data_IF_736020707036
#
_entry.id   IF_736020707036
#
_cell.length_a   1.000
_cell.length_b   1.000
_cell.length_c   1.000
_cell.angle_alpha   90.00
_cell.angle_beta   90.00
_cell.angle_gamma   90.00
#
_symmetry.space_group_name_H-M   'P 1'
#
loop_
_entity.id
_entity.type
_entity.pdbx_description
1 polymer ?
#
# COMPACT_ATOMS: atom_id res chain seq x y z
N UNK A 1 -2.98 -16.58 17.56
CA UNK A 1 -3.43 -16.46 16.68
C UNK A 1 -4.97 -17.07 16.18
N UNK A 2 -4.33 -18.82 15.66
CA UNK A 2 -5.49 -19.23 15.17
C UNK A 2 -6.88 -19.68 16.35
N UNK A 3 -6.68 -19.68 17.10
CA UNK A 3 -7.84 -20.35 18.27
C UNK A 3 -8.58 -18.45 18.48
N UNK A 4 -7.98 -17.39 18.40
CA UNK A 4 -8.31 -15.83 18.37
C UNK A 4 -9.35 -15.48 17.03
N UNK A 5 -8.88 -15.97 15.88
CA UNK A 5 -9.28 -15.73 14.70
C UNK A 5 -10.36 -16.22 14.58
N UNK A 6 -10.49 -17.21 14.96
CA UNK A 6 -12.08 -18.77 14.36
C UNK A 6 -12.93 -18.35 15.64
N UNK A 7 -12.50 -18.01 16.76
CA UNK A 7 -13.19 -17.18 17.97
C UNK A 7 -14.03 -15.87 17.53
N UNK A 8 -13.37 -14.88 16.86
CA UNK A 8 -13.67 -13.44 16.51
C UNK A 8 -14.59 -13.87 15.27
N UNK A 9 -14.52 -14.40 14.55
CA UNK A 9 -15.10 -14.92 12.54
C UNK A 9 -16.41 -15.39 13.53
N UNK A 10 -16.42 -16.46 14.33
CA UNK A 10 -17.32 -17.15 15.00
C UNK A 10 -18.49 -16.23 15.48
N UNK A 11 -17.99 -15.15 16.15
CA UNK A 11 -18.93 -13.83 16.88
C UNK A 11 -19.88 -13.32 15.40
N UNK A 12 -18.89 -13.07 14.73
CA UNK A 12 -19.11 -12.05 13.32
C UNK A 12 -20.18 -12.84 13.00
N UNK A 13 -19.97 -13.91 12.41
CA UNK A 13 -20.93 -14.30 11.35
C UNK A 13 -20.46 -16.29 11.80
N UNK A 14 -21.57 -16.84 12.55
CA UNK A 14 -21.63 -18.04 13.17
C UNK A 14 -21.34 -19.37 11.61
N UNK A 15 -21.97 -19.00 10.32
CA UNK A 15 -22.00 -19.51 9.16
C UNK A 15 -21.27 -19.47 7.74
N UNK A 16 -20.10 -18.06 8.63
CA UNK A 16 -18.95 -17.73 7.29
C UNK A 16 -18.06 -19.15 7.32
N UNK A 17 -18.02 -19.12 5.95
CA UNK A 17 -16.55 -20.36 5.08
C UNK A 17 -15.82 -19.74 5.19
N UNK A 18 -14.60 -20.12 5.85
CA UNK A 18 -13.38 -19.70 6.85
C UNK A 18 -12.59 -20.32 5.54
N UNK A 19 -11.12 -19.82 4.97
CA UNK A 19 -9.76 -20.23 4.58
C UNK A 19 -8.81 -19.73 5.17
N UNK A 20 -8.21 -21.05 6.12
CA UNK A 20 -6.92 -20.27 7.02
C UNK A 20 -5.64 -20.58 6.25
N UNK A 21 -5.29 -19.40 5.95
CA UNK A 21 -3.94 -19.71 5.06
C UNK A 21 -2.57 -19.98 6.37
N UNK A 22 -1.80 -20.73 6.74
CA UNK A 22 -0.13 -20.90 7.43
C UNK A 22 0.83 -21.33 6.30
N UNK A 23 1.87 -20.58 6.95
CA UNK A 23 2.97 -21.34 6.79
C UNK A 23 4.06 -22.26 7.56
N UNK A 24 2.93 -22.62 8.57
CA UNK A 24 3.14 -23.83 9.22
C UNK A 24 2.68 -25.05 8.86
N UNK A 25 3.40 -25.60 7.34
CA UNK A 25 3.02 -27.10 6.96
C UNK A 25 2.77 -27.89 8.38
N UNK A 26 3.28 -28.25 9.57
CA UNK A 26 2.82 -29.28 10.41
C UNK A 26 0.99 -28.60 11.43
N UNK A 27 1.04 -27.49 11.41
CA UNK A 27 -0.02 -27.01 11.76
C UNK A 27 -1.44 -27.42 10.80
N UNK A 28 -1.14 -26.76 9.67
CA UNK A 28 -2.18 -27.25 8.60
C UNK A 28 -2.65 -29.11 8.85
N UNK A 29 -1.75 -29.55 8.34
CA UNK A 29 -1.67 -30.88 8.52
C UNK A 29 -2.42 -31.71 9.32
N UNK A 30 -2.08 -30.93 10.87
CA UNK A 30 -2.69 -31.26 11.72
C UNK A 30 -3.59 -30.77 12.21
N UNK A 31 -4.38 -29.75 11.97
CA UNK A 31 -5.91 -29.15 11.67
C UNK A 31 -6.93 -29.86 10.68
N UNK A 32 -5.63 -30.30 9.62
CA UNK A 32 -7.06 -30.67 8.49
C UNK A 32 -7.11 -32.34 8.84
N UNK A 33 -6.63 -32.78 9.80
CA UNK A 33 -6.44 -34.11 10.28
C UNK A 33 -5.65 -34.98 9.64
N UNK A 34 -4.78 -34.91 8.72
CA UNK A 34 -4.02 -35.55 7.70
C UNK A 34 -2.88 -36.47 8.41
N UNK A 35 -2.62 -35.66 9.90
CA UNK A 35 -1.24 -35.69 10.61
C UNK A 35 -2.08 -35.90 12.56
N UNK A 36 -1.06 -36.68 12.80
CA UNK A 36 -2.03 -37.01 14.27
C UNK A 36 -1.21 -35.98 15.10
N UNK A 37 -1.47 -35.17 15.80
CA UNK A 37 -1.22 -34.66 17.01
C UNK A 37 -0.90 -35.22 18.38
N UNK A 38 0.60 -35.61 18.72
CA UNK A 38 1.39 -36.28 19.62
C UNK A 38 1.25 -35.54 20.74
N UNK A 39 1.81 -34.13 21.47
CA UNK A 39 1.79 -33.62 22.37
C UNK A 39 0.67 -33.37 22.85
N UNK A 40 0.10 -33.53 24.19
CA UNK A 40 -1.03 -33.14 24.79
C UNK A 40 -1.58 -31.34 24.91
N UNK A 41 -1.00 -30.79 25.09
CA UNK A 41 -1.32 -29.27 25.26
C UNK A 41 -1.56 -28.91 23.66
N UNK A 42 -0.87 -29.51 22.35
CA UNK A 42 -1.43 -29.36 21.42
C UNK A 42 -2.75 -30.12 21.09
N UNK A 43 -2.87 -31.28 21.45
CA UNK A 43 -4.02 -31.99 20.97
C UNK A 43 -5.45 -30.82 21.65
N UNK A 44 -5.40 -30.52 22.89
CA UNK A 44 -6.07 -29.25 23.82
C UNK A 44 -6.37 -27.66 23.23
N UNK A 45 -5.59 -27.41 22.58
CA UNK A 45 -5.25 -26.44 21.95
C UNK A 45 -6.08 -26.88 20.08
N UNK A 46 -6.07 -27.82 19.97
CA UNK A 46 -6.29 -27.98 18.37
C UNK A 46 -7.68 -28.21 18.47
N UNK A 47 -8.39 -29.17 19.98
CA UNK A 47 -10.12 -28.95 20.54
C UNK A 47 -10.58 -27.77 20.44
N UNK A 48 -9.86 -26.88 21.30
CA UNK A 48 -10.11 -25.04 21.24
C UNK A 48 -10.73 -24.98 20.04
N UNK A 49 -9.74 -24.82 19.02
CA UNK A 49 -10.12 -24.65 17.73
C UNK A 49 -10.80 -24.89 16.92
N UNK A 50 -10.97 -26.59 16.84
CA UNK A 50 -12.45 -27.22 16.41
C UNK A 50 -13.48 -26.28 17.01
N UNK A 51 -13.39 -26.20 18.62
CA UNK A 51 -15.11 -25.63 19.14
C UNK A 51 -15.33 -24.29 18.75
N UNK A 52 -14.31 -23.86 18.36
CA UNK A 52 -14.71 -22.36 18.06
C UNK A 52 -15.37 -21.95 17.45
N UNK A 53 -15.48 -22.74 16.08
CA UNK A 53 -16.06 -22.57 14.72
C UNK A 53 -16.56 -23.65 13.94
N UNK A 54 -17.79 -23.76 13.73
CA UNK A 54 -18.04 -24.96 12.61
C UNK A 54 -16.68 -25.32 11.86
N UNK A 55 -16.38 -26.88 12.06
CA UNK A 55 -15.20 -27.50 11.75
C UNK A 55 -15.58 -27.77 9.97
N UNK A 56 -16.65 -27.75 9.66
CA UNK A 56 -16.81 -27.87 8.37
C UNK A 56 -17.28 -27.02 7.40
N UNK A 57 -16.78 -25.82 8.22
CA UNK A 57 -16.87 -24.61 7.10
C UNK A 57 -15.62 -23.92 7.37
N UNK A 58 -14.70 -24.83 7.76
CA UNK A 58 -13.17 -23.93 8.42
C UNK A 58 -12.41 -25.40 6.80
N UNK A 59 -11.39 -24.19 6.04
CA UNK A 59 -10.40 -25.67 5.40
C UNK A 59 -9.17 -24.72 5.69
N UNK A 60 -8.11 -25.09 5.76
CA UNK A 60 -6.39 -24.97 6.13
C UNK A 60 -6.02 -25.02 4.87
N UNK A 61 -5.20 -24.25 4.48
CA UNK A 61 -4.28 -23.88 3.22
C UNK A 61 -2.73 -23.66 3.74
N UNK A 62 -1.80 -24.80 3.67
CA UNK A 62 -0.73 -23.94 3.48
C UNK A 62 0.22 -22.99 2.18
N UNK A 63 0.89 -22.14 2.89
CA UNK A 63 1.71 -20.87 1.91
C UNK A 63 2.46 -20.86 2.15
N UNK A 64 3.89 -20.54 1.64
CA UNK A 64 5.09 -20.14 1.79
C UNK A 64 5.18 -19.00 3.07
N UNK A 65 6.28 -18.94 4.00
CA UNK A 65 6.80 -18.58 4.65
C UNK A 65 6.66 -16.62 4.28
N UNK A 66 7.32 -16.12 3.04
CA UNK A 66 7.12 -15.16 2.07
C UNK A 66 5.78 -14.72 2.04
N UNK A 67 4.99 -15.43 2.60
CA UNK A 67 3.82 -14.81 1.69
C UNK A 67 3.11 -14.84 3.05
N UNK A 68 3.58 -15.08 4.00
CA UNK A 68 2.85 -14.84 5.45
C UNK A 68 3.48 -13.75 5.83
N UNK A 69 4.37 -13.01 5.89
CA UNK A 69 5.28 -11.83 6.73
C UNK A 69 4.40 -10.67 7.15
N UNK A 70 3.05 -11.01 6.67
CA UNK A 70 2.21 -9.82 7.49
C UNK A 70 1.90 -10.35 9.04
N UNK A 71 1.18 -11.67 9.00
CA UNK A 71 0.99 -12.13 10.15
C UNK A 71 2.19 -12.99 10.79
N UNK A 72 3.27 -13.21 10.45
CA UNK A 72 4.87 -13.03 11.19
C UNK A 72 5.30 -11.95 11.74
N UNK A 73 5.04 -10.54 11.51
CA UNK A 73 5.30 -8.97 11.70
C UNK A 73 4.42 -9.09 13.52
N UNK A 74 3.36 -9.21 12.91
CA UNK A 74 2.18 -9.26 14.16
C UNK A 74 2.50 -10.06 15.43
N UNK A 75 2.36 -11.40 14.71
CA UNK A 75 3.15 -12.61 15.96
C UNK A 75 4.10 -11.42 16.60
N UNK A 76 5.24 -11.59 15.87
CA UNK A 76 6.61 -10.74 16.54
C UNK A 76 6.42 -9.57 17.50
N UNK A 77 5.55 -8.45 17.09
CA UNK A 77 5.20 -7.71 18.18
C UNK A 77 4.26 -7.73 19.31
N UNK A 78 3.60 -8.81 19.37
CA UNK A 78 3.10 -9.32 19.97
C UNK A 78 4.11 -9.68 21.15
N UNK A 79 5.55 -10.85 20.50
CA UNK A 79 5.75 -11.42 21.36
C UNK A 79 6.74 -10.26 22.06
N UNK A 80 7.21 -9.46 21.63
CA UNK A 80 8.11 -8.31 22.16
C UNK A 80 8.02 -7.42 23.19
N UNK A 81 6.54 -7.85 23.63
CA UNK A 81 5.99 -7.40 24.72
C UNK A 81 5.17 -6.26 24.89
N UNK A 82 4.55 -6.03 23.06
CA UNK A 82 3.20 -5.25 23.12
C UNK A 82 1.94 -6.23 23.82
N UNK A 83 1.32 -5.72 25.14
CA UNK A 83 0.18 -5.85 25.60
C UNK A 83 -0.77 -6.30 24.47
N UNK A 84 -0.88 -8.09 24.31
CA UNK A 84 -1.99 -8.20 23.42
C UNK A 84 -3.25 -7.30 23.83
N UNK A 85 -3.47 -6.12 23.39
CA UNK A 85 -4.96 -5.63 23.48
C UNK A 85 -5.83 -6.81 23.29
N UNK A 86 -6.53 -7.72 24.19
CA UNK A 86 -8.03 -8.59 23.61
C UNK A 86 -8.73 -7.93 22.23
N UNK A 87 -8.81 -8.88 21.60
CA UNK A 87 -9.75 -8.20 20.39
C UNK A 87 -11.11 -7.17 20.73
N UNK A 88 -10.92 -6.40 21.27
CA UNK A 88 -11.91 -5.37 21.46
C UNK A 88 -13.12 -5.76 20.32
N UNK A 89 -13.87 -6.10 20.85
CA UNK A 89 -15.07 -6.60 19.27
C UNK A 89 -15.09 -5.59 18.98
N UNK A 90 -14.41 -4.67 17.99
CA UNK A 90 -14.91 -3.59 16.78
C UNK A 90 -16.16 -3.63 16.43
N UNK A 91 -16.99 -2.72 17.28
CA UNK A 91 -18.00 -2.77 16.91
C UNK A 91 -18.11 -1.51 15.97
N UNK A 92 -18.24 -1.77 14.56
CA UNK A 92 -18.04 -1.35 13.43
C UNK A 92 -18.81 0.87 13.79
N UNK A 93 -18.68 1.10 14.64
CA UNK A 93 -19.27 2.29 14.57
C UNK A 93 -18.68 3.37 14.47
N UNK A 94 -18.81 3.53 12.83
CA UNK A 94 -18.65 4.70 11.98
C UNK A 94 -16.46 5.33 12.63
N UNK A 95 -15.92 4.48 12.11
CA UNK A 95 -14.84 4.76 12.97
C UNK A 95 -14.05 6.41 12.44
N UNK A 96 -14.13 6.66 11.19
CA UNK A 96 -13.45 7.63 10.41
C UNK A 96 -14.36 8.86 11.22
N UNK A 97 -15.92 8.80 11.64
CA UNK A 97 -16.50 9.96 12.04
C UNK A 97 -15.92 10.08 12.93
N UNK A 98 -15.69 9.45 14.53
CA UNK A 98 -15.25 9.65 15.52
C UNK A 98 -14.25 10.34 15.53
N UNK A 99 -13.08 9.75 14.60
CA UNK A 99 -11.83 10.22 14.22
C UNK A 99 -11.47 11.85 13.90
N UNK A 100 -12.50 12.01 12.38
CA UNK A 100 -12.77 13.14 12.20
C UNK A 100 -13.39 14.77 13.41
N UNK A 101 -13.97 13.95 14.31
CA UNK A 101 -14.31 15.33 15.45
C UNK A 101 -13.41 14.99 16.89
N UNK A 102 -12.38 13.77 16.92
CA UNK A 102 -11.19 14.15 17.87
C UNK A 102 -10.20 15.21 17.92
N UNK A 103 -10.06 15.21 19.17
CA UNK A 103 -8.52 16.54 19.00
C UNK A 103 -7.70 15.89 18.37
N UNK A 104 -7.28 14.66 18.11
CA UNK A 104 -6.33 14.19 17.86
C UNK A 104 -5.79 14.69 16.05
N UNK A 105 -4.31 15.16 16.13
CA UNK A 105 -4.01 15.68 14.53
C UNK A 105 -3.34 14.16 13.77
N UNK A 106 -4.07 14.24 13.14
CA UNK A 106 -3.19 13.20 12.03
C UNK A 106 -2.40 13.65 11.38
N UNK A 107 -1.50 12.54 11.23
CA UNK A 107 -0.34 12.99 9.62
C UNK A 107 -1.46 12.95 8.78
N UNK A 108 -0.96 14.24 7.81
CA UNK A 108 -1.54 14.55 6.60
C UNK A 108 -0.48 14.33 5.95
N UNK A 109 -0.44 13.25 4.87
CA UNK A 109 0.61 12.88 3.50
C UNK A 109 -0.32 13.32 2.25
N UNK A 110 0.23 14.08 1.88
CA UNK A 110 0.00 14.77 0.20
C UNK A 110 0.75 13.99 -0.73
N UNK A 111 0.53 13.27 -1.65
CA UNK A 111 1.08 12.49 -2.57
C UNK A 111 1.16 13.30 -3.83
N UNK A 112 1.87 13.69 -4.82
CA UNK A 112 1.97 14.74 -5.68
C UNK A 112 2.89 13.48 -6.68
N UNK A 113 2.12 13.57 -7.79
CA UNK A 113 2.59 12.79 -9.07
C UNK A 113 3.58 13.86 -9.93
N UNK A 114 4.85 13.25 -10.11
CA UNK A 114 5.79 14.12 -11.03
C UNK A 114 4.74 14.90 -12.30
N UNK A 115 5.18 15.80 -12.64
CA UNK A 115 4.94 16.93 -13.82
C UNK A 115 5.20 15.69 -14.96
N UNK A 116 4.81 16.53 -16.15
CA UNK A 116 5.12 15.38 -17.13
C UNK A 116 6.26 15.76 -18.10
N UNK A 117 6.80 14.21 -18.77
CA UNK A 117 8.14 13.45 -19.43
C UNK A 117 7.65 13.60 -20.65
N UNK A 118 8.37 13.55 -21.73
CA UNK A 118 8.63 12.77 -22.83
C UNK A 118 7.74 11.44 -23.11
N UNK A 119 8.16 11.01 -22.06
CA UNK A 119 7.27 9.20 -21.97
C UNK A 119 5.60 9.34 -21.72
N UNK A 120 5.38 10.37 -21.06
CA UNK A 120 3.81 10.76 -20.71
C UNK A 120 2.77 10.80 -21.79
N UNK A 121 3.20 11.86 -22.96
CA UNK A 121 2.04 11.82 -24.32
C UNK A 121 1.72 10.43 -24.60
N UNK A 122 3.06 9.43 -25.12
CA UNK A 122 3.14 8.52 -25.59
C UNK A 122 3.20 6.87 -25.00
N UNK A 123 2.25 7.52 -23.46
CA UNK A 123 2.06 6.21 -22.84
C UNK A 123 3.03 5.23 -22.64
N UNK A 124 4.89 5.72 -22.73
CA UNK A 124 5.13 4.48 -22.29
C UNK A 124 5.60 4.42 -21.33
N UNK A 125 5.74 2.78 -20.44
CA UNK A 125 6.34 3.22 -19.03
C UNK A 125 7.95 3.43 -18.73
N UNK A 126 7.17 4.28 -17.81
CA UNK A 126 8.24 4.68 -17.20
C UNK A 126 8.80 4.32 -15.44
N UNK A 127 9.46 3.31 -15.18
CA UNK A 127 9.51 3.34 -13.94
C UNK A 127 11.14 3.40 -13.26
N UNK A 128 11.74 2.13 -12.99
CA UNK A 128 13.23 2.56 -12.07
C UNK A 128 14.37 1.98 -13.05
N UNK A 129 13.63 1.88 -14.59
CA UNK A 129 14.77 1.48 -15.28
C UNK A 129 16.23 2.36 -15.42
N UNK A 130 16.46 1.88 -16.85
CA UNK A 130 17.95 3.12 -17.36
C UNK A 130 17.64 4.29 -17.93
N UNK A 131 16.35 4.52 -18.38
CA UNK A 131 15.64 5.71 -18.89
C UNK A 131 15.16 6.72 -17.78
N UNK A 132 15.86 7.45 -17.18
CA UNK A 132 14.99 8.31 -15.72
C UNK A 132 14.76 9.89 -16.34
N UNK A 133 14.12 10.25 -17.57
CA UNK A 133 13.35 11.20 -18.41
C UNK A 133 13.25 12.73 -17.03
N UNK A 134 13.71 13.50 -17.46
CA UNK A 134 13.55 15.14 -17.43
C UNK A 134 12.11 15.92 -17.51
N UNK A 135 11.17 16.36 -16.86
CA UNK A 135 9.88 17.45 -17.50
C UNK A 135 10.35 17.49 -18.67
N UNK A 136 9.25 18.01 -19.19
CA UNK A 136 8.93 19.15 -20.07
C UNK A 136 8.89 20.55 -20.07
N UNK A 137 8.76 20.93 -21.22
CA UNK A 137 8.49 22.46 -20.66
C UNK A 137 7.51 22.52 -20.20
N UNK A 138 5.82 21.75 -20.67
CA UNK A 138 4.71 21.91 -19.91
C UNK A 138 5.02 20.64 -18.70
N UNK A 139 6.00 20.44 -18.45
CA UNK A 139 5.89 19.47 -17.27
C UNK A 139 6.61 20.27 -16.17
N UNK A 140 7.26 21.42 -16.30
CA UNK A 140 7.78 22.39 -15.39
C UNK A 140 6.48 23.07 -15.63
N UNK A 141 6.00 24.01 -16.01
CA UNK A 141 5.04 24.82 -15.69
C UNK A 141 3.92 24.10 -15.13
N UNK A 142 3.36 22.48 -15.11
CA UNK A 142 2.97 21.69 -14.56
C UNK A 142 3.27 22.27 -12.92
N UNK A 143 4.50 21.58 -12.58
CA UNK A 143 5.37 21.53 -11.23
C UNK A 143 5.16 23.21 -10.25
N UNK A 144 5.30 24.17 -11.44
CA UNK A 144 5.35 25.29 -10.66
C UNK A 144 3.58 25.89 -10.01
N UNK A 145 2.57 25.07 -11.11
CA UNK A 145 1.01 25.27 -10.29
C UNK A 145 1.27 24.37 -9.41
N UNK A 146 1.51 23.26 -9.60
CA UNK A 146 1.28 22.43 -8.11
C UNK A 146 1.80 22.50 -6.71
N UNK A 147 3.10 23.66 -7.15
CA UNK A 147 3.75 24.46 -6.18
C UNK A 147 2.92 25.25 -5.26
N UNK A 148 2.38 26.02 -6.18
CA UNK A 148 1.69 26.89 -5.40
C UNK A 148 0.34 26.45 -5.08
N UNK A 149 -0.26 25.44 -4.58
CA UNK A 149 -1.07 24.50 -4.48
C UNK A 149 -0.59 23.81 -3.57
N UNK A 150 0.33 23.64 -3.37
CA UNK A 150 0.92 22.68 -2.14
C UNK A 150 1.15 23.67 -1.05
N UNK A 151 1.86 25.13 -1.24
CA UNK A 151 1.92 26.04 -0.80
C UNK A 151 0.71 26.47 0.47
N UNK A 152 -0.58 26.19 0.06
CA UNK A 152 -1.84 26.66 0.70
C UNK A 152 -2.08 25.65 1.69
N UNK A 153 -1.67 24.42 1.40
CA UNK A 153 -1.53 23.40 2.43
C UNK A 153 -0.80 23.67 3.51
N UNK A 154 0.38 24.24 3.70
CA UNK A 154 1.08 24.67 4.45
C UNK A 154 2.00 23.61 4.74
N UNK A 155 2.76 22.93 4.23
CA UNK A 155 3.61 21.59 4.44
C UNK A 155 4.27 22.45 5.33
N UNK A 156 5.02 20.99 6.46
CA UNK A 156 6.29 21.04 7.12
C UNK A 156 7.17 20.06 6.86
N UNK A 157 7.04 19.39 5.44
CA UNK A 157 8.29 18.18 5.15
C UNK A 157 7.88 18.01 3.72
N UNK A 158 8.89 18.25 2.96
CA UNK A 158 9.10 17.60 1.73
C UNK A 158 9.68 16.38 1.34
N UNK A 159 9.26 15.69 1.12
CA UNK A 159 10.27 13.83 0.34
C UNK A 159 9.88 14.37 -1.30
N UNK A 160 10.76 13.67 -1.62
CA UNK A 160 10.87 13.16 -3.04
C UNK A 160 11.52 12.09 -3.35
N UNK A 161 10.89 11.12 -4.30
CA UNK A 161 11.44 10.45 -5.00
C UNK A 161 12.62 10.73 -5.29
N UNK A 162 13.89 10.08 -5.48
CA UNK A 162 15.16 10.41 -6.26
C UNK A 162 15.26 10.58 -7.70
N UNK A 163 14.26 10.05 -8.43
CA UNK A 163 14.54 10.15 -9.98
C UNK A 163 13.95 11.81 -10.33
N UNK A 164 14.83 11.81 -11.39
CA UNK A 164 14.94 13.39 -12.12
C UNK A 164 13.50 14.03 -12.36
N UNK A 165 12.35 13.45 -13.14
CA UNK A 165 11.24 14.05 -13.06
C UNK A 165 10.20 14.70 -12.19
N UNK A 166 10.68 13.29 -10.67
CA UNK A 166 10.05 13.78 -9.16
C UNK A 166 11.09 14.86 -8.41
N UNK A 167 12.09 14.69 -8.50
CA UNK A 167 13.11 16.09 -7.85
C UNK A 167 12.79 16.98 -8.48
N UNK A 168 12.83 17.20 -10.04
CA UNK A 168 12.39 18.88 -10.86
C UNK A 168 11.08 19.43 -10.03
N UNK A 169 10.14 18.58 -9.75
CA UNK A 169 8.71 18.97 -9.57
C UNK A 169 9.06 19.28 -8.10
N UNK A 170 9.55 18.60 -7.50
CA UNK A 170 10.02 18.80 -5.87
C UNK A 170 10.40 20.29 -5.77
N UNK A 171 11.48 20.22 -6.08
CA UNK A 171 12.58 21.74 -6.55
C UNK A 171 11.65 22.79 -6.73
N UNK A 172 10.52 22.76 -7.86
CA UNK A 172 9.27 24.06 -7.45
C UNK A 172 8.98 24.06 -6.39
N UNK A 173 8.29 22.73 -6.07
CA UNK A 173 7.50 23.17 -4.32
C UNK A 173 8.91 23.39 -3.25
N UNK A 174 9.65 23.14 -3.29
CA UNK A 174 10.64 23.46 -2.31
C UNK A 174 11.35 25.00 -2.62
N UNK A 175 11.30 25.76 -3.38
CA UNK A 175 11.06 26.81 -4.17
C UNK A 175 10.27 28.40 -3.32
N UNK A 176 8.85 27.29 -3.54
CA UNK A 176 7.30 28.10 -3.10
C UNK A 176 7.12 27.58 -1.66
N UNK A 177 7.86 26.66 -1.02
CA UNK A 177 7.65 26.89 0.65
C UNK A 177 8.42 27.01 1.34
N UNK A 178 10.15 26.97 0.47
CA UNK A 178 11.06 26.91 1.43
C UNK A 178 11.45 25.99 2.55
N UNK A 179 10.97 24.87 2.22
CA UNK A 179 10.96 23.82 2.69
C UNK A 179 12.75 22.74 1.78
N UNK A 180 13.58 22.32 3.14
CA UNK A 180 14.41 21.55 2.20
C UNK A 180 13.92 19.49 1.33
N UNK A 181 14.64 19.16 0.39
CA UNK A 181 14.14 18.10 -0.24
C UNK A 181 14.80 17.25 0.30
N UNK A 182 13.88 16.03 0.45
CA UNK A 182 14.18 14.94 1.31
C UNK A 182 14.30 13.97 0.59
N UNK A 183 15.17 12.94 -0.45
CA UNK A 183 15.03 12.24 -1.23
C UNK A 183 15.27 11.04 0.25
N UNK A 184 13.87 9.69 -0.85
CA UNK A 184 13.85 8.80 0.25
C UNK A 184 13.35 7.48 -0.84
N UNK A 185 13.94 6.58 -1.06
CA UNK A 185 14.32 5.45 -2.33
C UNK A 185 12.95 4.77 -1.79
N UNK A 186 12.01 4.34 -0.62
CA UNK A 186 10.96 3.99 -0.79
C UNK A 186 9.66 4.46 -1.53
N UNK A 187 10.13 6.00 -2.13
CA UNK A 187 9.01 6.15 -3.00
C UNK A 187 9.37 6.10 -4.45
N UNK A 188 10.21 5.51 -4.65
CA UNK A 188 10.45 5.55 -5.97
C UNK A 188 9.11 4.58 -7.06
N UNK A 189 9.28 5.10 -7.89
CA UNK A 189 7.96 4.29 -9.27
C UNK A 189 8.69 2.99 -9.07
N UNK A 190 7.80 2.00 -9.72
CA UNK A 190 7.58 0.71 -9.68
C UNK A 190 8.59 0.26 -11.40
N UNK A 191 9.60 -0.64 -10.96
CA UNK A 191 10.40 -1.20 -12.15
C UNK A 191 8.83 -2.20 -13.04
N UNK A 192 9.38 -1.78 -14.55
CA UNK A 192 8.42 -1.98 -15.47
C UNK A 192 9.50 -3.25 -15.92
N UNK A 193 10.91 -3.51 -15.58
CA UNK A 193 12.07 -4.25 -16.17
C UNK A 193 12.04 -4.08 -17.36
N UNK A 194 11.94 -4.77 -18.14
CA UNK A 194 12.39 -4.97 -19.82
C UNK A 194 11.21 -3.99 -20.70
N UNK A 195 9.67 -3.53 -20.05
CA UNK A 195 8.86 -2.78 -20.57
C UNK A 195 9.04 -1.42 -20.86
N UNK A 196 10.15 -1.18 -19.74
CA UNK A 196 10.49 0.22 -19.17
C UNK A 196 11.11 0.78 -21.03
N UNK A 197 10.63 2.28 -21.23
CA UNK A 197 10.55 3.09 -22.47
C UNK A 197 9.80 2.42 -23.43
N UNK A 198 9.18 1.44 -23.12
CA UNK A 198 8.22 0.46 -24.54
C UNK A 198 6.90 1.21 -24.02
N UNK A 199 5.82 1.60 -25.49
CA UNK A 199 4.67 1.88 -25.24
C UNK A 199 4.26 0.53 -25.05
N UNK A 200 2.50 1.04 -24.71
CA UNK A 200 1.67 -0.71 -24.24
C UNK A 200 1.48 -1.13 -26.06
N UNK A 201 1.40 -0.47 -26.65
CA UNK A 201 1.35 -1.07 -27.96
C UNK A 201 2.69 -1.84 -28.24
N UNK A 202 3.65 -1.74 -27.91
CA UNK A 202 4.85 -2.27 -28.68
C UNK A 202 5.10 -3.38 -27.66
N UNK A 203 4.62 -3.22 -26.12
CA UNK A 203 4.78 -4.44 -25.44
C UNK A 203 3.41 -5.81 -25.24
N UNK A 204 2.52 -5.16 -26.28
CA UNK A 204 1.07 -5.55 -26.62
C UNK A 204 1.61 -6.56 -27.95
N UNK A 205 2.75 -5.91 -29.34
CA UNK A 205 2.79 -6.81 -30.27
C UNK A 205 4.18 -7.92 -29.48
N UNK A 206 5.17 -7.17 -28.84
CA UNK A 206 6.15 -8.66 -28.62
C UNK A 206 5.66 -9.50 -27.54
N UNK A 207 5.15 -9.12 -26.62
CA UNK A 207 4.75 -10.16 -25.14
C UNK A 207 3.20 -10.45 -24.92
N UNK A 208 2.10 -10.30 -25.94
CA UNK A 208 0.78 -10.22 -25.62
C UNK A 208 0.63 -11.13 -24.30
N UNK A 209 0.89 -12.13 -24.47
CA UNK A 209 0.55 -13.29 -23.00
C UNK A 209 0.72 -12.71 -21.94
N UNK A 210 2.24 -12.10 -22.01
CA UNK A 210 2.38 -11.44 -20.29
C UNK A 210 1.87 -9.44 -20.53
N UNK A 211 1.41 -9.11 -21.08
CA UNK A 211 0.44 -7.96 -21.43
C UNK A 211 -0.96 -8.84 -20.58
N UNK A 212 -1.30 -9.56 -20.99
CA UNK A 212 -3.03 -10.12 -20.39
C UNK A 212 -2.49 -10.58 -18.99
N UNK A 213 -1.26 -11.00 -18.92
CA UNK A 213 -0.90 -11.67 -17.39
C UNK A 213 -0.92 -10.72 -16.80
N UNK A 214 -0.40 -9.41 -17.03
CA UNK A 214 -0.23 -8.58 -16.34
C UNK A 214 -1.66 -7.82 -15.83
N UNK A 215 -2.68 -7.49 -16.74
CA UNK A 215 -3.71 -7.01 -16.78
C UNK A 215 -4.75 -7.82 -15.37
N UNK A 216 -4.35 -9.10 -15.56
CA UNK A 216 -5.36 -10.49 -14.96
C UNK A 216 -5.00 -10.24 -13.30
N UNK A 217 -3.49 -10.06 -13.23
CA UNK A 217 -3.28 -9.76 -11.73
C UNK A 217 -1.82 -9.13 -11.38
N UNK A 218 -2.02 -8.92 -10.17
CA UNK A 218 -1.59 -7.75 -9.59
C UNK A 218 -0.04 -8.05 -8.38
N UNK A 219 0.18 -9.92 -8.72
CA UNK A 219 1.04 -10.10 -8.73
C UNK A 219 1.93 -10.52 -9.89
N UNK A 220 1.87 -10.17 -10.78
CA UNK A 220 2.72 -10.37 -12.06
C UNK A 220 3.66 -9.52 -12.35
N UNK A 221 5.10 -9.74 -12.35
CA UNK A 221 5.68 -8.57 -12.59
C UNK A 221 6.11 -8.84 -13.82
N UNK A 222 5.87 -7.28 -14.33
CA UNK A 222 5.82 -6.69 -15.83
C UNK A 222 7.38 -6.75 -16.54
N UNK A 223 7.36 -7.56 -17.47
CA UNK A 223 9.31 -7.54 -18.28
C UNK A 223 10.19 -8.00 -17.23
N UNK A 224 9.57 -8.88 -15.92
CA UNK A 224 10.58 -9.16 -14.80
C UNK A 224 10.92 -7.97 -13.81
N UNK A 225 10.52 -6.77 -13.84
CA UNK A 225 10.09 -6.09 -12.69
C UNK A 225 9.56 -6.66 -11.23
N UNK A 226 9.08 -4.90 -11.13
CA UNK A 226 7.98 -5.19 -9.55
C UNK A 226 6.49 -5.41 -9.86
N UNK A 227 6.06 -6.25 -8.85
CA UNK A 227 4.36 -6.24 -9.04
C UNK A 227 3.66 -5.37 -8.26
N UNK A 228 2.42 -5.25 -8.55
CA UNK A 228 2.03 -4.33 -7.45
C UNK A 228 1.61 -5.10 -6.56
N UNK A 229 1.37 -6.46 -5.81
CA UNK A 229 2.01 -7.07 -4.58
C UNK A 229 3.11 -6.62 -4.00
N UNK A 230 3.82 -6.33 -4.72
CA UNK A 230 5.39 -6.31 -3.75
C UNK A 230 5.41 -4.62 -3.44
N UNK A 231 4.88 -3.61 -4.71
CA UNK A 231 5.10 -2.27 -4.51
C UNK A 231 4.07 -1.80 -3.54
N UNK A 232 3.02 -2.57 -3.27
CA UNK A 232 1.64 -2.34 -2.10
C UNK A 232 2.63 -2.57 -0.85
N UNK A 233 3.65 -3.21 -0.69
CA UNK A 233 3.95 -4.10 0.99
C UNK A 233 5.52 -3.04 1.30
N UNK A 234 5.85 -2.28 -0.16
CA UNK A 234 6.71 -1.19 -0.14
C UNK A 234 5.93 0.37 0.11
N UNK A 235 5.16 0.35 -0.34
CA UNK A 235 4.44 1.24 -0.12
C UNK A 235 3.64 1.48 1.48
N UNK A 236 3.37 0.41 1.95
CA UNK A 236 2.80 0.27 3.36
C UNK A 236 3.71 0.26 4.30
N UNK A 237 5.51 0.23 4.14
CA UNK A 237 6.43 0.53 4.71
C UNK A 237 6.56 1.49 5.33
N UNK A 238 6.59 2.21 3.71
CA UNK A 238 7.21 3.84 3.57
C UNK A 238 6.13 4.48 4.24
N UNK A 239 4.78 4.05 4.43
CA UNK A 239 3.73 5.01 5.38
C UNK A 239 3.83 4.76 6.95
N UNK A 240 4.07 3.56 7.23
CA UNK A 240 4.79 3.43 8.52
C UNK A 240 6.15 4.08 9.28
N UNK A 241 6.85 4.12 8.39
CA UNK A 241 8.27 4.86 8.65
C UNK A 241 8.07 6.30 8.71
N UNK A 242 7.07 6.81 7.32
CA UNK A 242 6.73 8.51 7.40
C UNK A 242 6.08 8.52 8.84
N UNK A 243 4.67 7.71 9.18
CA UNK A 243 4.19 8.45 10.43
C UNK A 243 5.44 8.00 11.69
N UNK A 244 6.04 7.10 11.73
CA UNK A 244 7.05 6.95 13.31
C UNK A 244 7.41 8.29 13.08
N UNK A 245 8.17 9.08 11.91
CA UNK A 245 9.28 9.67 11.92
C UNK A 245 8.30 11.26 12.21
N UNK A 246 7.11 11.43 11.48
CA UNK A 246 6.80 12.95 11.62
C UNK A 246 5.18 12.39 11.90
N UNK A 247 4.99 12.38 13.13
CA UNK A 247 3.17 12.12 13.75
C UNK A 247 2.50 13.66 13.67
N UNK A 248 2.03 13.43 13.16
CA UNK A 248 0.49 14.49 13.31
C UNK A 248 1.21 15.87 12.21
N UNK A 249 2.55 15.71 11.22
CA UNK A 249 2.60 16.97 10.46
C UNK A 249 2.16 16.63 9.28
N UNK A 250 2.16 17.82 8.24
CA UNK A 250 1.93 17.84 7.22
C UNK A 250 2.91 17.69 5.93
N UNK A 251 3.32 16.03 5.50
CA UNK A 251 4.14 15.93 4.48
C UNK A 251 3.77 15.60 3.18
N UNK A 252 4.10 16.38 2.56
CA UNK A 252 4.29 16.15 0.94
C UNK A 252 5.42 15.46 0.24
N UNK A 253 4.63 14.75 -0.35
CA UNK A 253 5.41 13.57 -1.17
C UNK A 253 5.42 13.25 -2.72
N UNK A 254 6.67 13.76 -3.46
CA UNK A 254 6.38 13.78 -4.73
C UNK A 254 6.64 12.75 -5.20
N UNK A 255 5.91 11.73 -5.78
CA UNK A 255 6.53 10.52 -6.30
C UNK A 255 5.51 10.17 -7.61
N UNK A 256 5.54 8.98 -7.88
CA UNK A 256 4.87 8.82 -8.82
C UNK A 256 3.29 7.81 -9.07
N UNK A 257 2.78 7.70 -10.45
CA UNK A 257 1.19 7.20 -10.64
C UNK A 257 0.99 5.51 -10.35
N UNK A 258 2.07 4.61 -10.05
CA UNK A 258 2.09 3.08 -9.40
C UNK A 258 2.31 3.30 -7.81
N UNK A 259 2.39 4.08 -7.31
CA UNK A 259 2.97 4.00 -5.83
C UNK A 259 1.26 5.06 -5.27
N UNK A 260 1.01 5.80 -5.86
CA UNK A 260 0.39 6.55 -5.55
C UNK A 260 -1.22 5.92 -5.48
N UNK A 261 -1.32 5.27 -6.96
CA UNK A 261 -2.56 4.08 -6.84
C UNK A 261 -2.48 3.19 -6.08
N UNK A 262 -1.02 2.33 -4.97
CA UNK A 262 -1.07 1.37 -4.27
C UNK A 262 -1.08 2.01 -2.66
N UNK A 263 -0.74 3.79 -2.65
CA UNK A 263 -1.39 4.37 -1.58
C UNK A 263 -2.54 4.43 -1.07
N UNK A 264 -3.04 4.97 -2.26
CA UNK A 264 -4.72 5.58 -2.55
C UNK A 264 -5.35 3.93 -2.19
N UNK A 265 -5.38 3.04 -2.82
CA UNK A 265 -6.03 1.57 -3.03
C UNK A 265 -5.36 0.86 -1.30
N UNK A 266 -4.29 0.76 -0.88
CA UNK A 266 -4.34 0.45 0.13
C UNK A 266 -4.92 1.06 1.31
N UNK A 267 -5.69 2.12 1.49
CA UNK A 267 -5.70 3.07 2.66
C UNK A 267 -7.40 2.61 2.59
N UNK A 268 -7.85 2.11 1.92
CA UNK A 268 -8.99 1.93 1.50
C UNK A 268 -9.41 0.65 1.78
N UNK A 269 -8.69 -0.47 1.92
CA UNK A 269 -8.53 -1.92 1.81
C UNK A 269 -8.71 -2.35 0.36
N UNK A 270 -8.86 -1.43 -0.04
CA UNK A 270 -9.26 -2.37 -1.77
C UNK A 270 -8.41 -3.95 -2.14
N UNK A 271 -8.61 -4.56 -3.09
CA UNK A 271 -8.10 -5.56 -3.40
C UNK A 271 -6.99 -5.35 -3.85
N UNK A 272 -5.72 -5.96 -4.07
CA UNK A 272 -4.55 -5.51 -4.99
C UNK A 272 -4.93 -5.02 -6.41
N UNK A 273 -5.89 -6.14 -7.31
CA UNK A 273 -6.03 -5.21 -8.57
C UNK A 273 -7.03 -4.42 -9.01
N UNK A 274 -7.47 -3.81 -7.96
CA UNK A 274 -8.16 -2.21 -8.09
C UNK A 274 -7.16 -1.42 -8.55
N UNK A 275 -5.77 -1.15 -8.05
CA UNK A 275 -5.10 -0.24 -8.73
C UNK A 275 -4.81 -0.15 -10.58
N UNK A 276 -5.85 -1.31 -11.28
CA UNK A 276 -5.90 -1.28 -12.58
C UNK A 276 -7.53 -0.41 -13.09
N UNK A 277 -7.80 0.30 -11.89
CA UNK A 277 -8.97 0.94 -11.99
C UNK A 277 -8.88 2.69 -11.73
N UNK A 278 -7.36 2.51 -11.25
CA UNK A 278 -7.11 3.92 -10.50
C UNK A 278 -6.21 4.77 -11.43
N UNK A 279 -6.22 6.09 -11.73
CA UNK A 279 -5.63 6.66 -12.57
C UNK A 279 -5.03 7.96 -11.74
N UNK A 280 -3.13 8.62 -11.55
CA UNK A 280 -3.44 10.28 -11.11
C UNK A 280 -2.75 10.85 -11.97
N UNK A 281 -3.18 11.89 -12.76
CA UNK A 281 -2.25 12.87 -13.70
C UNK A 281 -1.29 12.92 -12.89
N UNK A 282 -0.01 13.67 -14.00
CA UNK A 282 1.03 14.58 -13.61
C UNK A 282 0.07 15.77 -12.77
N UNK A 283 1.33 15.83 -11.44
CA UNK A 283 1.07 17.01 -10.86
C UNK A 283 -0.70 17.00 -9.94
N UNK A 284 -1.52 15.66 -10.01
CA UNK A 284 -2.39 16.05 -8.87
C UNK A 284 -1.81 15.78 -7.70
N UNK A 285 -2.69 15.69 -7.02
CA UNK A 285 -2.19 15.68 -5.50
C UNK A 285 -3.46 14.27 -4.85
N UNK A 286 -3.03 13.97 -4.00
CA UNK A 286 -3.69 12.84 -3.34
C UNK A 286 -3.47 12.67 -2.40
N UNK A 287 -4.62 12.51 -0.98
CA UNK A 287 -4.50 13.09 -0.12
C UNK A 287 -4.25 11.85 1.18
N UNK A 288 -3.99 11.41 2.10
CA UNK A 288 -4.30 10.45 3.09
C UNK A 288 -4.60 11.22 4.37
N UNK A 289 -4.83 10.79 5.50
CA UNK A 289 -4.62 11.22 6.79
C UNK A 289 -4.18 9.85 7.34
N UNK A 290 -3.21 9.47 8.40
CA UNK A 290 -3.06 8.62 9.64
C UNK A 290 -3.06 8.92 10.72
N UNK A 291 -3.75 8.64 11.55
CA UNK A 291 -3.39 8.81 13.30
C UNK A 291 -3.01 8.25 13.61
N UNK A 292 -1.79 9.16 14.49
CA UNK A 292 -0.72 8.17 14.98
C UNK A 292 -0.92 7.41 16.32
N UNK A 293 -2.15 7.47 17.02
CA UNK A 293 -2.76 6.61 18.32
C UNK A 293 -3.00 5.25 17.70
N UNK A 294 -3.12 4.92 16.78
CA UNK A 294 -3.64 3.27 16.09
C UNK A 294 -3.47 3.17 14.79
N UNK A 295 -3.04 4.13 14.03
CA UNK A 295 -2.67 3.95 12.95
C UNK A 295 -3.57 3.71 11.73
N UNK A 296 -5.27 4.32 12.26
CA UNK A 296 -6.58 4.28 11.51
C UNK A 296 -5.97 5.29 10.24
N UNK A 297 -6.34 5.02 8.83
CA UNK A 297 -6.11 5.47 7.49
C UNK A 297 -6.92 5.97 6.90
N UNK A 298 -7.47 7.17 6.21
CA UNK A 298 -7.92 7.61 5.47
C UNK A 298 -7.88 8.17 4.38
N UNK A 299 -8.65 7.92 3.04
CA UNK A 299 -8.18 8.44 2.08
C UNK A 299 -9.04 9.63 2.22
N UNK A 300 -8.77 11.06 1.91
CA UNK A 300 -9.12 11.86 1.99
C UNK A 300 -9.79 13.05 0.78
N UNK A 301 -9.13 13.08 -0.59
CA UNK A 301 -9.10 12.87 -1.98
C UNK A 301 -7.67 12.39 -2.96
N UNK A 302 -8.24 12.10 -3.97
CA UNK A 302 -7.41 11.27 -4.95
C UNK A 302 -7.45 12.20 -6.34
N UNK A 303 -6.44 12.12 -6.76
CA UNK A 303 -6.50 12.91 -8.51
C UNK A 303 -7.06 13.99 -8.25
N UNK A 304 -6.70 15.51 -7.19
CA UNK A 304 -7.06 16.59 -6.96
C UNK A 304 -6.33 16.98 -8.62
N UNK A 305 -7.35 17.94 -9.43
CA UNK A 305 -6.50 18.75 -10.55
C UNK A 305 -6.90 20.60 -10.81
N UNK A 306 -7.85 20.79 -9.70
CA UNK A 306 -7.76 22.15 -9.93
C UNK A 306 -6.97 23.22 -10.36
N UNK A 307 -5.81 22.87 -10.36
CA UNK A 307 -4.99 24.16 -10.32
C UNK A 307 -4.24 23.64 -11.42
N UNK A 308 -4.99 22.37 -12.38
CA UNK A 308 -4.60 22.70 -13.83
C UNK A 308 -4.90 23.52 -14.84
N UNK A 309 -5.67 24.02 -13.93
CA UNK A 309 -6.89 25.37 -15.15
C UNK A 309 -6.03 26.34 -14.97
#
# INVERSE_FOLDING_TARGET
GLLAGLTHIHRLDPEATIEVAMDSKLVVEQMSGRWQIKHADMRDLAKQCRDAHNPTLVTYKWIPRDENSHADRLANKALDGGKASEPTAVVQENFLTDRLRSAEVPTMIHLVRHGETILTPTRKFSGTGALDPELTEDGLAQAERVAAEVAKLKPEVLISSPLKRARQTADAIARTTGLDVIEDTDWYELSFGTWDGKSIEEVKAETPDDYQAWLNSSSYRPGGGESYDEARLRVDAALEKLLAKYPGKKVVVVTHNGVIKSAANLVIGGPNDGVFHMDATPCSISTISIWPSDGLRALRSFNERGHHR
#
